data_IF_036810502301
#
_entry.id   IF_036810502301
#
_cell.length_a   1.000
_cell.length_b   1.000
_cell.length_c   1.000
_cell.angle_alpha   90.00
_cell.angle_beta   90.00
_cell.angle_gamma   90.00
#
_symmetry.space_group_name_H-M   'P 1'
#
loop_
_entity.id
_entity.type
_entity.pdbx_description
1 polymer ?
#
# COMPACT_ATOMS: atom_id res chain seq x y z
N UNK A 1 -9.28 -50.32 1.70
CA UNK A 1 -8.64 -50.62 0.77
C UNK A 1 -8.31 -49.32 -0.34
N UNK A 2 -7.60 -48.64 0.08
CA UNK A 2 -7.20 -47.03 -0.78
C UNK A 2 -7.16 -47.25 -2.51
N UNK A 3 -8.13 -46.78 -3.01
CA UNK A 3 -8.12 -45.92 -4.17
C UNK A 3 -7.80 -44.47 -3.98
N UNK A 4 -6.53 -44.12 -4.73
CA UNK A 4 -5.82 -42.95 -4.86
C UNK A 4 -4.45 -42.88 -5.19
N UNK A 5 -4.30 -43.68 -7.01
CA UNK A 5 -3.44 -43.46 -7.47
C UNK A 5 -3.88 -42.37 -8.47
N UNK A 6 -2.10 -41.92 -8.57
CA UNK A 6 -1.96 -40.97 -10.03
C UNK A 6 -2.72 -39.06 -10.29
N UNK A 7 -1.07 -38.50 -10.69
CA UNK A 7 -0.94 -37.65 -11.50
C UNK A 7 -1.19 -36.14 -10.92
N UNK A 8 -0.04 -35.94 -10.19
CA UNK A 8 0.42 -34.45 -10.49
C UNK A 8 1.90 -34.21 -10.63
N UNK A 9 1.55 -34.10 -12.59
CA UNK A 9 2.86 -34.06 -13.57
C UNK A 9 3.07 -32.05 -13.31
N UNK A 10 3.50 -31.53 -13.14
CA UNK A 10 3.30 -29.94 -13.28
C UNK A 10 4.73 -29.42 -12.88
N UNK A 11 5.62 -29.38 -13.77
CA UNK A 11 5.93 -28.10 -14.31
C UNK A 11 7.82 -28.38 -15.17
N UNK A 12 7.53 -28.00 -16.64
CA UNK A 12 8.65 -27.45 -17.13
C UNK A 12 9.80 -28.03 -16.86
N UNK A 13 10.60 -28.60 -17.98
CA UNK A 13 11.72 -29.34 -18.06
C UNK A 13 12.30 -27.68 -18.38
N UNK A 14 13.47 -27.63 -17.98
CA UNK A 14 14.53 -26.46 -18.06
C UNK A 14 15.31 -26.13 -17.16
N UNK A 15 16.55 -26.92 -17.50
CA UNK A 15 17.57 -26.84 -16.62
C UNK A 15 17.80 -27.65 -15.39
N UNK A 16 18.37 -28.80 -14.75
CA UNK A 16 18.50 -29.89 -14.03
C UNK A 16 18.11 -28.22 -12.64
N UNK A 17 17.07 -28.87 -12.00
CA UNK A 17 17.19 -28.26 -10.74
C UNK A 17 18.02 -28.10 -9.71
N UNK A 18 18.56 -27.05 -9.40
CA UNK A 18 19.71 -26.66 -8.63
C UNK A 18 19.99 -27.63 -7.47
N UNK A 19 18.86 -28.17 -6.84
CA UNK A 19 18.76 -29.60 -6.04
C UNK A 19 19.09 -30.37 -6.59
N UNK A 20 18.97 -30.81 -7.96
CA UNK A 20 19.44 -32.18 -8.72
C UNK A 20 20.82 -32.29 -9.20
N UNK A 21 21.88 -30.93 -9.21
CA UNK A 21 22.58 -30.81 -9.46
C UNK A 21 23.58 -30.90 -8.25
N UNK A 22 22.89 -30.77 -7.14
CA UNK A 22 23.46 -30.84 -5.52
C UNK A 22 23.49 -32.17 -5.00
N UNK A 23 22.09 -33.27 -5.95
CA UNK A 23 21.71 -34.39 -5.58
C UNK A 23 21.05 -34.48 -4.06
N UNK A 24 20.13 -33.17 -3.61
CA UNK A 24 19.50 -32.79 -2.67
C UNK A 24 18.64 -32.65 -2.92
N UNK A 25 17.70 -33.06 -1.95
CA UNK A 25 15.91 -33.08 -1.77
C UNK A 25 15.49 -31.32 -1.67
N UNK A 26 14.47 -31.09 -2.45
CA UNK A 26 13.92 -29.53 -2.67
C UNK A 26 13.99 -29.02 -1.10
N UNK A 27 13.56 -29.87 0.05
CA UNK A 27 13.38 -29.69 1.37
C UNK A 27 14.63 -29.80 2.01
N UNK A 28 15.52 -30.01 1.53
CA UNK A 28 16.67 -30.18 2.19
C UNK A 28 16.79 -28.58 3.07
N UNK A 29 17.61 -29.16 3.90
CA UNK A 29 18.33 -27.97 5.36
C UNK A 29 19.43 -27.38 4.68
N UNK A 30 19.56 -26.52 4.97
CA UNK A 30 20.75 -24.97 4.86
C UNK A 30 22.17 -26.31 5.27
N UNK A 31 21.68 -26.80 6.21
CA UNK A 31 23.49 -27.86 6.60
C UNK A 31 23.40 -28.79 5.61
N UNK A 32 22.46 -29.42 5.33
CA UNK A 32 22.25 -30.96 3.94
C UNK A 32 23.24 -30.04 2.94
N UNK A 33 22.58 -28.89 2.38
CA UNK A 33 22.89 -28.63 0.85
C UNK A 33 24.80 -27.99 1.38
N UNK A 34 25.31 -27.31 2.33
CA UNK A 34 26.57 -27.49 2.64
C UNK A 34 27.11 -28.92 2.44
N UNK A 35 26.70 -29.71 2.98
CA UNK A 35 27.51 -31.15 3.64
C UNK A 35 27.61 -31.93 2.31
N UNK A 36 26.40 -31.53 1.20
CA UNK A 36 26.08 -32.19 -0.19
C UNK A 36 27.07 -31.27 -1.22
N UNK A 37 27.14 -30.12 -1.10
CA UNK A 37 28.75 -29.11 -1.26
C UNK A 37 29.70 -29.54 -1.31
N UNK A 38 30.17 -29.65 -0.27
CA UNK A 38 31.72 -30.12 0.55
C UNK A 38 31.96 -32.03 -0.08
N UNK A 39 31.29 -32.49 -0.05
CA UNK A 39 31.11 -33.70 -0.86
C UNK A 39 31.19 -33.68 -2.35
N UNK A 40 30.67 -33.19 -2.92
CA UNK A 40 30.68 -32.93 -4.15
C UNK A 40 32.11 -32.30 -5.15
N UNK A 41 32.78 -31.02 -4.29
CA UNK A 41 33.53 -30.14 -4.18
C UNK A 41 34.75 -30.75 -4.01
N UNK A 42 34.69 -31.54 -2.89
CA UNK A 42 36.05 -32.86 -3.12
C UNK A 42 35.81 -33.71 -3.70
N UNK A 43 34.87 -33.92 -4.70
CA UNK A 43 35.46 -35.01 -5.71
C UNK A 43 36.15 -34.48 -7.10
N UNK A 44 35.34 -33.51 -7.24
CA UNK A 44 35.60 -32.02 -8.76
C UNK A 44 36.53 -31.23 -8.52
N UNK A 45 37.39 -31.20 -7.35
CA UNK A 45 38.24 -30.71 -7.09
C UNK A 45 39.33 -30.33 -8.18
N UNK A 46 39.65 -29.26 -8.70
CA UNK A 46 41.04 -29.01 -9.70
C UNK A 46 42.42 -29.96 -9.53
N UNK A 47 42.57 -29.92 -7.82
CA UNK A 47 43.69 -30.24 -7.30
C UNK A 47 44.00 -32.09 -7.72
N UNK A 48 42.75 -32.75 -7.85
CA UNK A 48 42.28 -34.08 -7.60
C UNK A 48 41.89 -34.96 -8.98
N UNK A 49 41.77 -33.79 -10.08
CA UNK A 49 41.22 -34.11 -11.16
C UNK A 49 41.58 -32.82 -12.56
N UNK A 50 43.39 -32.62 -12.78
CA UNK A 50 44.00 -31.63 -12.99
C UNK A 50 43.62 -31.47 -14.26
N UNK A 51 43.33 -32.84 -15.25
CA UNK A 51 43.03 -32.87 -16.73
C UNK A 51 41.80 -33.08 -17.23
N UNK A 52 40.63 -32.63 -16.51
CA UNK A 52 39.67 -33.24 -16.22
C UNK A 52 38.68 -32.34 -16.76
N UNK A 53 38.60 -31.59 -17.94
CA UNK A 53 37.66 -30.41 -18.62
C UNK A 53 36.36 -30.28 -17.69
N UNK A 54 35.76 -32.00 -17.83
CA UNK A 54 34.31 -31.83 -17.36
C UNK A 54 34.01 -31.48 -15.88
N UNK A 55 35.18 -31.98 -15.12
CA UNK A 55 35.63 -32.04 -13.75
C UNK A 55 35.19 -30.13 -13.20
N UNK A 56 36.43 -29.49 -13.95
CA UNK A 56 36.05 -28.63 -13.94
C UNK A 56 34.84 -27.66 -14.41
N UNK A 57 33.83 -27.78 -15.31
CA UNK A 57 32.53 -27.53 -15.83
C UNK A 57 31.67 -27.66 -14.67
N UNK A 58 31.40 -28.94 -14.14
CA UNK A 58 30.69 -29.48 -12.91
C UNK A 58 30.75 -28.88 -11.70
N UNK A 59 32.17 -28.22 -11.38
CA UNK A 59 33.05 -27.43 -10.45
C UNK A 59 32.24 -25.82 -10.39
N UNK A 60 32.77 -25.42 -11.64
CA UNK A 60 31.82 -23.90 -11.60
C UNK A 60 30.18 -24.20 -11.71
N UNK A 61 29.60 -25.32 -11.81
CA UNK A 61 28.17 -24.69 -11.67
C UNK A 61 27.96 -25.32 -10.57
N UNK A 62 28.30 -26.18 -9.55
CA UNK A 62 28.49 -26.19 -8.13
C UNK A 62 28.97 -25.05 -7.37
N UNK A 63 30.07 -24.20 -8.06
CA UNK A 63 29.89 -23.01 -7.36
C UNK A 63 28.93 -21.82 -7.55
N UNK A 64 27.97 -22.23 -8.98
CA UNK A 64 27.28 -21.25 -9.18
C UNK A 64 25.68 -21.85 -8.23
N UNK A 65 25.48 -22.87 -7.74
CA UNK A 65 24.71 -23.66 -7.22
C UNK A 65 24.60 -22.76 -5.37
N UNK A 66 25.82 -23.28 -5.07
CA UNK A 66 25.96 -22.89 -3.25
C UNK A 66 26.08 -21.59 -3.82
N UNK A 67 26.39 -20.65 -4.56
CA UNK A 67 25.97 -19.41 -4.54
C UNK A 67 24.52 -18.26 -4.17
N UNK A 68 24.02 -19.44 -4.87
CA UNK A 68 22.39 -19.58 -5.02
C UNK A 68 21.45 -20.21 -3.47
N UNK A 69 21.72 -21.39 -3.65
CA UNK A 69 20.99 -22.24 -2.52
C UNK A 69 22.13 -21.73 -0.89
N UNK A 70 23.12 -21.77 -1.11
CA UNK A 70 23.75 -21.56 0.25
C UNK A 70 23.29 -20.28 1.17
N UNK A 71 22.86 -19.19 0.53
CA UNK A 71 21.93 -17.95 1.13
C UNK A 71 20.29 -18.25 1.20
N UNK A 72 20.18 -18.25 2.77
CA UNK A 72 18.65 -18.61 2.95
C UNK A 72 17.54 -17.43 2.25
N UNK A 73 17.88 -16.36 1.82
CA UNK A 73 17.27 -15.08 1.30
C UNK A 73 17.43 -15.23 -0.17
N UNK A 74 18.26 -15.44 -0.69
CA UNK A 74 18.53 -16.28 -2.28
C UNK A 74 18.03 -17.84 -2.78
N UNK A 75 17.90 -18.42 -1.61
CA UNK A 75 17.16 -19.44 -2.07
C UNK A 75 15.57 -19.49 -1.74
N UNK A 76 14.73 -18.72 -1.30
CA UNK A 76 13.56 -18.54 -1.27
C UNK A 76 13.16 -17.81 -2.15
N UNK A 77 14.09 -16.33 -3.05
CA UNK A 77 13.84 -16.21 -4.27
C UNK A 77 13.72 -17.61 -5.52
N UNK A 78 15.00 -17.91 -5.25
CA UNK A 78 14.54 -19.43 -5.82
C UNK A 78 13.75 -20.11 -6.10
N UNK A 79 13.53 -20.64 -4.56
CA UNK A 79 11.80 -21.82 -4.65
C UNK A 79 10.79 -20.64 -5.43
N UNK A 80 10.26 -19.33 -5.30
CA UNK A 80 9.54 -18.71 -5.44
C UNK A 80 9.36 -18.02 -6.73
N UNK A 81 10.80 -18.03 -7.72
CA UNK A 81 10.60 -17.37 -9.00
C UNK A 81 11.01 -18.33 -10.01
N UNK A 82 11.79 -19.66 -9.61
CA UNK A 82 12.72 -20.39 -10.46
C UNK A 82 13.66 -19.81 -11.27
N UNK A 83 14.34 -18.59 -10.67
CA UNK A 83 15.35 -18.16 -11.72
C UNK A 83 16.65 -18.34 -10.98
N UNK A 84 17.80 -18.42 -11.93
CA UNK A 84 19.05 -19.21 -11.35
C UNK A 84 20.07 -17.98 -11.63
N UNK A 85 20.65 -17.18 -12.31
CA UNK A 85 21.11 -15.95 -12.94
C UNK A 85 21.03 -14.82 -12.69
N UNK A 86 21.99 -13.66 -12.55
CA UNK A 86 22.13 -12.41 -12.42
C UNK A 86 21.49 -11.63 -13.86
N UNK A 87 22.20 -12.42 -14.40
CA UNK A 87 21.61 -11.77 -16.16
C UNK A 87 20.56 -12.55 -16.21
N UNK A 88 19.65 -12.93 -16.17
CA UNK A 88 18.69 -13.73 -15.92
C UNK A 88 17.37 -12.24 -15.75
N UNK A 89 17.89 -12.17 -14.51
CA UNK A 89 17.33 -10.84 -13.59
C UNK A 89 17.54 -9.58 -14.10
N UNK A 90 18.08 -9.79 -15.29
CA UNK A 90 18.42 -8.32 -16.01
C UNK A 90 17.85 -8.28 -17.34
N UNK A 91 17.08 -9.15 -17.74
CA UNK A 91 16.08 -9.17 -19.02
C UNK A 91 14.64 -9.17 -18.41
N UNK A 92 14.15 -9.54 -17.19
CA UNK A 92 12.39 -9.24 -16.85
C UNK A 92 12.56 -8.32 -15.52
N UNK A 93 11.97 -6.83 -15.83
CA UNK A 93 12.04 -5.88 -15.49
C UNK A 93 10.86 -6.05 -14.44
N UNK A 94 10.12 -7.29 -14.27
CA UNK A 94 9.16 -7.96 -12.92
C UNK A 94 9.62 -8.20 -12.24
N UNK A 95 10.74 -9.32 -12.57
CA UNK A 95 11.22 -10.38 -11.09
C UNK A 95 12.21 -9.28 -10.42
N UNK A 96 12.84 -7.98 -11.14
CA UNK A 96 13.41 -7.15 -10.05
C UNK A 96 12.83 -6.23 -9.35
N UNK A 97 11.46 -6.44 -9.44
CA UNK A 97 10.28 -5.93 -8.91
C UNK A 97 9.78 -6.47 -7.74
N UNK A 98 9.59 -7.62 -8.33
CA UNK A 98 9.83 -9.11 -6.79
C UNK A 98 10.72 -9.16 -6.16
N UNK A 99 11.67 -8.72 -6.31
CA UNK A 99 13.12 -9.24 -6.01
C UNK A 99 13.33 -7.65 -4.45
N UNK A 100 12.93 -6.47 -4.95
CA UNK A 100 13.33 -5.43 -4.64
C UNK A 100 12.03 -5.61 -3.08
N UNK A 101 10.68 -6.10 -2.95
CA UNK A 101 9.77 -5.97 -2.73
C UNK A 101 10.17 -7.54 -1.39
N UNK A 102 10.74 -8.42 -2.00
CA UNK A 102 11.00 -9.58 -0.62
C UNK A 102 12.39 -8.56 0.03
N UNK A 103 13.35 -8.10 -0.55
CA UNK A 103 14.28 -7.97 0.03
C UNK A 103 13.81 -6.44 0.89
N UNK A 104 12.71 -5.54 0.75
CA UNK A 104 12.53 -4.47 1.34
C UNK A 104 11.45 -4.86 1.99
N UNK A 105 11.18 -5.39 2.87
CA UNK A 105 9.33 -5.41 3.60
C UNK A 105 8.36 -4.38 3.41
N UNK A 106 7.32 -4.78 3.09
CA UNK A 106 6.00 -3.70 2.85
C UNK A 106 5.80 -2.45 4.17
N UNK A 107 6.13 -1.71 3.87
CA UNK A 107 6.09 -0.85 4.97
C UNK A 107 4.18 -0.69 5.21
N UNK A 108 4.14 -1.09 6.74
CA UNK A 108 2.30 -1.47 7.52
C UNK A 108 2.52 0.21 7.85
N UNK A 109 1.20 0.16 7.92
CA UNK A 109 0.35 1.41 8.71
C UNK A 109 0.97 1.57 10.58
N UNK A 110 1.16 0.02 10.97
CA UNK A 110 1.91 -0.08 11.98
C UNK A 110 3.59 0.23 12.21
N UNK A 111 4.11 0.09 11.30
CA UNK A 111 5.56 0.30 11.14
C UNK A 111 5.47 1.83 10.95
N UNK A 112 4.75 2.66 10.23
CA UNK A 112 4.62 3.93 10.36
C UNK A 112 4.63 4.53 11.98
N UNK A 113 3.58 4.01 12.58
CA UNK A 113 3.29 4.64 13.56
C UNK A 113 4.26 4.16 14.51
N UNK A 114 5.06 3.27 14.99
CA UNK A 114 6.15 2.87 15.10
C UNK A 114 7.26 3.76 15.26
N UNK A 115 7.59 4.01 13.89
CA UNK A 115 8.18 5.26 13.38
C UNK A 115 8.46 6.50 13.88
N UNK A 116 6.70 6.61 13.78
CA UNK A 116 6.69 8.40 14.55
C UNK A 116 6.89 8.46 15.77
N UNK A 117 6.39 7.00 16.60
CA UNK A 117 6.69 7.45 18.06
C UNK A 117 8.14 7.37 18.80
N UNK A 118 9.09 6.55 17.64
CA UNK A 118 10.41 6.49 18.37
C UNK A 118 10.91 8.25 17.65
N UNK A 119 10.39 8.47 16.68
CA UNK A 119 11.33 9.75 16.01
C UNK A 119 10.84 11.30 16.75
N UNK A 120 9.39 11.14 17.19
CA UNK A 120 9.07 12.15 17.81
C UNK A 120 9.39 12.42 19.45
N UNK A 121 9.95 13.66 20.12
CA UNK A 121 10.58 13.34 20.72
C UNK A 121 12.38 13.12 20.92
N UNK A 122 12.54 12.33 19.80
CA UNK A 122 14.11 11.80 20.22
C UNK A 122 15.24 13.38 19.51
N UNK A 123 16.43 12.46 20.18
CA UNK A 123 17.90 13.48 19.15
C UNK A 123 17.69 14.13 18.24
N UNK A 124 17.00 13.13 16.73
CA UNK A 124 16.79 12.95 15.54
C UNK A 124 16.83 14.37 14.87
N UNK A 125 14.87 13.86 15.91
CA UNK A 125 14.16 15.13 15.42
C UNK A 125 15.02 16.32 15.76
N UNK A 126 14.95 16.59 17.26
CA UNK A 126 15.86 17.70 17.33
C UNK A 126 17.12 18.30 16.27
N UNK A 127 17.71 17.29 15.49
CA UNK A 127 19.18 17.83 15.21
C UNK A 127 18.34 18.08 13.48
N UNK A 128 17.24 17.50 13.19
CA UNK A 128 16.48 17.84 11.73
C UNK A 128 15.75 19.08 12.13
N UNK A 129 15.74 19.40 13.29
CA UNK A 129 14.89 20.56 12.99
C UNK A 129 16.21 21.97 13.21
N UNK A 130 16.56 21.41 13.88
CA UNK A 130 18.19 22.68 13.95
C UNK A 130 18.16 22.42 12.44
N UNK A 131 18.47 21.64 11.83
CA UNK A 131 19.24 21.83 10.01
C UNK A 131 18.59 22.51 9.37
N UNK A 132 17.33 22.12 9.35
CA UNK A 132 16.08 23.06 8.49
C UNK A 132 16.14 24.14 8.72
N UNK A 133 16.10 24.46 10.10
CA UNK A 133 15.85 26.24 10.43
C UNK A 133 17.33 26.51 10.18
N UNK A 134 18.38 26.27 10.04
CA UNK A 134 19.87 26.57 9.06
C UNK A 134 19.37 26.97 8.29
N UNK A 135 18.66 25.75 7.27
CA UNK A 135 18.82 25.70 5.41
C UNK A 135 17.59 26.66 5.26
N UNK A 136 16.55 27.07 6.09
CA UNK A 136 15.31 27.77 5.76
C UNK A 136 15.04 29.22 6.40
N UNK A 137 16.60 29.52 7.54
CA UNK A 137 16.75 30.93 8.27
C UNK A 137 15.73 31.04 8.80
N UNK A 138 14.93 30.16 10.08
CA UNK A 138 14.09 30.25 10.81
C UNK A 138 12.97 30.77 9.92
N UNK A 139 12.82 30.46 8.44
CA UNK A 139 11.37 30.58 8.09
C UNK A 139 10.24 29.21 8.28
N UNK A 140 9.82 29.13 9.14
CA UNK A 140 8.71 28.37 9.84
C UNK A 140 7.62 27.44 8.81
N UNK A 141 7.00 28.37 8.14
CA UNK A 141 6.48 27.47 7.18
C UNK A 141 6.94 26.69 6.10
N UNK A 142 8.12 27.09 5.80
CA UNK A 142 9.10 26.14 5.33
C UNK A 142 9.33 25.03 5.34
N UNK A 143 9.54 25.32 7.01
CA UNK A 143 10.17 24.44 7.87
C UNK A 143 9.31 23.46 7.80
N UNK A 144 8.11 23.10 8.47
CA UNK A 144 7.42 22.49 8.47
C UNK A 144 6.40 21.11 6.85
N UNK A 145 6.45 22.42 6.04
CA UNK A 145 6.45 22.08 4.82
C UNK A 145 7.69 20.58 4.48
N UNK A 146 8.83 20.63 4.99
CA UNK A 146 9.53 19.60 5.11
C UNK A 146 10.33 19.00 5.91
N UNK A 147 9.40 19.41 7.32
CA UNK A 147 9.58 17.98 8.79
C UNK A 147 9.12 17.53 8.63
N UNK A 148 9.68 15.81 8.28
CA UNK A 148 8.49 14.96 8.68
C UNK A 148 7.76 14.89 9.97
N UNK A 149 6.75 13.97 10.23
CA UNK A 149 6.02 13.73 11.48
C UNK A 149 5.74 15.01 12.22
N UNK A 150 5.74 16.36 11.56
CA UNK A 150 5.22 17.81 11.99
C UNK A 150 3.85 17.73 11.64
N UNK A 151 3.23 18.44 12.34
CA UNK A 151 1.86 19.28 12.40
C UNK A 151 1.85 21.10 13.07
N UNK A 152 1.36 21.88 12.42
CA UNK A 152 1.88 23.21 12.58
C UNK A 152 0.79 23.35 13.91
N UNK A 153 -0.71 22.85 13.71
CA UNK A 153 -1.10 22.76 15.10
C UNK A 153 -0.52 22.44 16.08
N UNK A 154 -0.35 20.83 16.26
CA UNK A 154 0.38 20.23 17.28
C UNK A 154 1.41 20.64 17.70
N UNK A 155 2.62 21.26 16.63
CA UNK A 155 4.18 20.90 17.08
C UNK A 155 4.59 22.32 17.27
N UNK A 156 3.99 23.20 17.32
CA UNK A 156 4.71 24.74 16.92
C UNK A 156 4.79 25.03 18.45
N UNK A 157 3.93 24.86 19.33
CA UNK A 157 4.92 24.72 21.00
C UNK A 157 6.18 23.93 20.90
N UNK A 158 6.21 22.76 20.64
CA UNK A 158 7.36 21.97 21.06
C UNK A 158 8.80 22.21 20.37
N UNK A 159 8.41 22.65 19.07
CA UNK A 159 9.22 23.16 18.26
C UNK A 159 9.66 24.41 18.50
N UNK A 160 8.68 25.52 18.96
CA UNK A 160 9.51 26.74 19.68
C UNK A 160 10.24 26.32 20.90
N UNK A 161 9.82 25.09 21.55
CA UNK A 161 10.62 25.50 23.14
C UNK A 161 12.31 24.28 22.65
N UNK A 162 11.97 23.79 21.55
CA UNK A 162 13.20 23.26 21.47
C UNK A 162 14.50 24.06 20.61
N UNK A 163 13.66 24.77 19.96
CA UNK A 163 14.28 26.06 19.14
C UNK A 163 14.78 27.12 20.07
N UNK A 164 13.90 27.29 20.72
CA UNK A 164 14.60 28.40 22.09
C UNK A 164 15.32 27.80 23.08
N UNK A 165 15.50 26.70 23.00
CA UNK A 165 16.52 25.67 24.06
C UNK A 165 18.05 25.63 23.05
N UNK A 166 18.11 25.95 21.84
CA UNK A 166 19.21 25.32 20.64
C UNK A 166 19.43 27.05 20.80
N UNK A 167 18.72 27.80 20.92
CA UNK A 167 19.17 29.31 20.72
C UNK A 167 19.94 29.56 21.95
N UNK A 168 19.39 29.28 23.29
CA UNK A 168 19.75 29.71 24.45
C UNK A 168 21.35 28.83 24.58
N UNK A 169 21.25 27.65 24.58
CA UNK A 169 22.93 26.84 23.93
C UNK A 169 23.37 27.56 22.65
N UNK A 170 23.15 28.46 22.47
CA UNK A 170 24.25 29.96 21.30
C UNK A 170 24.54 28.28 20.03
N UNK A 171 23.59 27.12 19.66
CA UNK A 171 23.87 26.33 18.33
C UNK A 171 23.55 27.27 17.32
N UNK A 172 22.62 27.86 17.31
CA UNK A 172 21.68 28.63 16.33
C UNK A 172 21.36 29.86 16.93
N UNK A 173 21.14 31.42 15.73
CA UNK A 173 21.01 31.98 15.83
C UNK A 173 19.60 32.51 15.60
N UNK A 174 19.21 33.52 16.25
CA UNK A 174 17.94 33.93 16.31
C UNK A 174 17.55 34.74 14.94
N UNK A 175 16.56 34.62 13.59
CA UNK A 175 16.22 35.41 13.51
C UNK A 175 15.14 36.42 13.44
N UNK A 176 14.32 37.25 12.63
CA UNK A 176 13.95 38.08 12.78
C UNK A 176 12.37 37.76 11.86
N UNK A 177 12.56 36.33 11.27
CA UNK A 177 11.77 35.90 10.74
C UNK A 177 10.72 34.62 12.22
N UNK A 178 11.77 34.33 12.69
CA UNK A 178 11.45 33.24 14.06
C UNK A 178 10.68 33.84 15.45
N UNK A 179 11.64 35.31 15.51
CA UNK A 179 11.12 35.69 16.21
C UNK A 179 9.52 36.28 16.51
N UNK A 180 9.14 36.61 15.43
CA UNK A 180 7.95 37.23 14.66
C UNK A 180 6.77 35.80 14.52
N UNK A 181 7.22 34.56 14.12
CA UNK A 181 6.18 33.22 14.59
C UNK A 181 6.61 33.04 16.06
N UNK A 182 7.26 33.14 16.07
CA UNK A 182 7.68 32.41 17.75
C UNK A 182 6.50 33.07 18.86
N UNK A 183 6.44 34.63 18.46
CA UNK A 183 5.31 35.52 19.03
C UNK A 183 3.93 35.33 18.60
N UNK A 184 3.90 34.64 17.63
CA UNK A 184 2.72 34.40 17.09
C UNK A 184 1.82 33.23 17.70
N UNK A 185 3.24 32.10 18.33
CA UNK A 185 3.23 30.51 18.70
C UNK A 185 2.44 31.37 20.23
N UNK A 186 3.41 32.18 20.84
CA UNK A 186 3.01 32.49 22.45
C UNK A 186 1.31 32.76 22.25
N UNK A 187 1.10 32.99 21.26
CA UNK A 187 -0.31 34.22 21.42
C UNK A 187 -1.39 33.14 20.97
N UNK A 188 -1.24 32.08 20.68
CA UNK A 188 -1.63 30.68 20.42
C UNK A 188 -2.01 29.59 21.42
N UNK A 189 -3.53 29.07 21.68
CA UNK A 189 -3.41 28.37 23.12
C UNK A 189 -2.51 27.17 22.78
N UNK A 190 -2.03 26.34 23.39
CA UNK A 190 -1.34 25.54 23.47
C UNK A 190 -2.21 23.86 23.80
N UNK A 191 -1.82 23.59 23.01
CA UNK A 191 -2.62 22.05 22.25
C UNK A 191 -2.86 20.96 23.09
N UNK A 192 -4.08 20.36 23.60
CA UNK A 192 -4.21 20.16 25.04
C UNK A 192 -3.68 18.44 24.53
N UNK A 193 -3.04 17.91 23.75
CA UNK A 193 -2.30 16.99 24.09
C UNK A 193 -1.00 16.90 23.06
N UNK A 194 0.23 17.12 22.92
CA UNK A 194 1.35 17.27 21.60
C UNK A 194 1.97 16.14 21.45
N UNK A 195 1.94 15.15 22.03
CA UNK A 195 2.60 13.39 21.85
C UNK A 195 1.50 12.33 21.25
N UNK A 196 0.33 13.10 21.30
CA UNK A 196 -1.08 11.88 21.31
C UNK A 196 -1.30 12.47 19.73
N UNK A 197 -0.78 11.47 19.00
CA UNK A 197 -1.74 10.94 17.44
C UNK A 197 -2.86 11.30 17.71
N UNK A 198 -3.85 12.21 16.95
CA UNK A 198 -5.00 12.07 16.07
C UNK A 198 -5.31 10.57 15.91
N UNK A 199 -5.86 10.00 16.51
CA UNK A 199 -6.57 8.97 16.08
C UNK A 199 -7.08 9.54 14.94
N UNK A 200 -7.11 8.58 14.05
CA UNK A 200 -7.82 9.07 12.87
C UNK A 200 -8.90 7.92 13.55
N UNK A 201 -9.83 9.00 13.35
CA UNK A 201 -11.43 7.81 13.13
C UNK A 201 -11.56 7.25 12.77
N UNK A 202 -11.56 5.84 13.27
CA UNK A 202 -12.12 4.67 12.93
C UNK A 202 -13.21 5.13 12.28
N UNK A 203 -13.47 6.29 10.97
CA UNK A 203 -14.51 5.68 10.21
C UNK A 203 -13.63 4.35 9.68
N UNK A 204 -14.27 3.47 9.77
CA UNK A 204 -14.44 2.33 9.00
C UNK A 204 -15.61 2.33 7.80
N UNK A 205 -15.14 2.07 6.78
CA UNK A 205 -15.67 1.90 5.37
C UNK A 205 -17.09 1.33 6.56
N UNK A 206 -17.85 2.43 6.98
CA UNK A 206 -19.39 2.14 6.74
C UNK A 206 -19.73 1.25 5.32
N UNK A 207 -19.85 0.52 5.07
CA UNK A 207 -19.84 -0.35 3.73
C UNK A 207 -20.15 0.53 3.07
N UNK A 208 -19.93 1.25 2.42
CA UNK A 208 -20.43 1.96 1.18
C UNK A 208 -21.88 1.86 0.44
N UNK A 209 -21.71 0.28 0.56
CA UNK A 209 -23.03 -0.96 -0.41
C UNK A 209 -23.79 -0.86 0.71
N UNK A 210 -23.78 -0.78 1.77
CA UNK A 210 -24.77 -0.27 2.85
C UNK A 210 -25.58 0.96 3.21
N UNK A 211 -24.78 2.20 3.02
CA UNK A 211 -25.28 3.40 2.93
C UNK A 211 -25.99 3.49 1.39
N UNK A 212 -25.69 3.01 0.46
CA UNK A 212 -26.26 3.16 -1.53
C UNK A 212 -27.34 2.38 -0.93
N UNK A 213 -27.40 1.05 -0.48
CA UNK A 213 -28.73 0.08 -0.32
C UNK A 213 -29.24 1.04 0.62
N UNK A 214 -29.32 1.23 1.72
CA UNK A 214 -30.25 2.22 2.50
C UNK A 214 -31.14 3.41 2.00
N UNK A 215 -29.51 4.41 1.58
CA UNK A 215 -30.60 5.19 0.39
C UNK A 215 -31.38 4.64 -0.50
N UNK A 216 -31.53 4.08 -1.43
CA UNK A 216 -32.64 2.96 -2.20
C UNK A 216 -33.82 2.51 -1.51
N UNK A 217 -33.44 2.34 -0.32
CA UNK A 217 -34.73 2.11 0.42
C UNK A 217 -35.55 3.11 0.40
N UNK A 218 -35.08 4.17 1.16
CA UNK A 218 -35.64 5.21 1.56
C UNK A 218 -35.94 5.91 0.64
N UNK A 219 -35.51 6.04 -1.12
CA UNK A 219 -35.68 6.40 -2.21
C UNK A 219 -36.70 5.75 -2.42
N UNK A 220 -36.71 4.37 -2.46
CA UNK A 220 -38.62 3.49 -2.52
C UNK A 220 -39.26 3.68 -1.76
N UNK A 221 -39.46 3.84 -0.66
CA UNK A 221 -40.10 4.54 0.59
C UNK A 221 -41.17 5.56 0.49
N UNK A 222 -40.47 6.35 -0.12
CA UNK A 222 -40.99 7.66 0.07
C UNK A 222 -41.46 7.72 -1.65
N UNK A 223 -40.92 7.02 -2.68
CA UNK A 223 -41.63 6.80 -4.30
C UNK A 223 -42.85 6.30 -3.88
N UNK A 224 -43.00 5.31 -2.90
CA UNK A 224 -44.33 4.20 -2.54
C UNK A 224 -45.63 5.17 -1.55
N UNK A 225 -44.88 5.85 -1.20
CA UNK A 225 -45.63 6.63 -0.56
C UNK A 225 -45.89 7.98 -1.26
N UNK A 226 -45.54 8.24 -2.18
CA UNK A 226 -45.55 9.31 -3.52
C UNK A 226 -46.75 8.71 -4.31
N UNK A 227 -46.80 8.01 -4.53
CA UNK A 227 -47.55 7.28 -5.42
C UNK A 227 -49.08 6.60 -4.97
N UNK A 228 -48.97 6.11 -3.74
CA UNK A 228 -49.95 6.34 -2.54
C UNK A 228 -50.92 7.08 -2.28
N UNK A 229 -50.31 7.98 -1.74
CA UNK A 229 -50.84 9.77 -2.11
C UNK A 229 -51.90 10.39 -3.56
N UNK A 230 -50.83 9.49 -4.59
CA UNK A 230 -51.59 9.96 -5.50
C UNK A 230 -52.39 9.15 -5.95
N UNK A 231 -52.57 7.81 -6.09
CA UNK A 231 -53.67 6.96 -6.15
C UNK A 231 -54.80 7.24 -5.68
N UNK A 232 -54.71 7.81 -3.90
CA UNK A 232 -55.83 8.01 -3.12
C UNK A 232 -56.06 9.49 -3.54
N UNK A 233 -55.28 10.05 -4.48
CA UNK A 233 -56.00 11.71 -4.94
C UNK A 233 -56.40 11.76 -6.05
N UNK A 234 -56.07 10.79 -7.03
CA UNK A 234 -56.42 10.80 -8.22
C UNK A 234 -56.97 9.31 -9.30
N UNK A 235 -56.97 8.60 -8.08
CA UNK A 235 -57.44 6.92 -8.85
C UNK A 235 -58.79 6.92 -8.08
N UNK A 236 -59.76 7.68 -8.42
CA UNK A 236 -61.13 7.53 -8.54
C UNK A 236 -61.61 6.63 -8.15
N UNK A 237 -62.83 6.33 -7.67
CA UNK A 237 -64.14 5.53 -7.46
C UNK A 237 -63.91 4.17 -8.46
N UNK A 238 -63.51 2.83 -7.97
CA UNK A 238 -63.53 1.63 -8.89
C UNK A 238 -65.19 1.65 -9.88
N UNK A 239 -66.62 2.36 -9.41
CA UNK A 239 -67.26 2.35 -10.27
C UNK A 239 -67.48 3.23 -11.18
N UNK A 240 -66.35 3.76 -11.63
CA UNK A 240 -66.33 5.06 -12.75
C UNK A 240 -66.20 3.99 -14.15
N UNK A 241 -66.41 3.55 -15.08
CA UNK A 241 -66.42 2.94 -16.17
C UNK A 241 -65.67 3.73 -17.25
N UNK A 242 -64.56 3.10 -18.08
CA UNK A 242 -63.27 3.69 -18.86
C UNK A 242 -64.15 4.23 -19.75
N UNK A 243 -63.83 5.72 -20.07
CA UNK A 243 -64.42 6.85 -20.68
C UNK A 243 -64.71 5.87 -22.55
N UNK A 244 -65.38 6.36 -23.10
CA UNK A 244 -65.51 5.63 -24.11
C UNK A 244 -64.24 6.58 -25.34
N UNK A 245 -63.76 5.52 -26.46
CA UNK A 245 -62.87 5.69 -27.30
C UNK A 245 -62.97 7.07 -27.96
N UNK A 246 -64.64 7.04 -27.90
CA UNK A 246 -64.81 8.62 -28.80
C UNK A 246 -64.38 9.80 -28.16
N UNK A 247 -64.85 9.51 -26.96
CA UNK A 247 -64.49 10.67 -25.61
C UNK A 247 -63.03 10.52 -25.47
N UNK A 248 -62.29 9.83 -25.65
CA UNK A 248 -60.61 9.97 -25.31
C UNK A 248 -60.03 10.41 -26.80
N UNK A 249 -60.62 10.17 -27.70
CA UNK A 249 -60.00 10.84 -28.92
C UNK A 249 -60.46 12.00 -28.77
N UNK A 250 -61.69 12.82 -28.73
CA UNK A 250 -61.92 14.00 -28.85
C UNK A 250 -61.48 14.96 -27.53
N UNK A 251 -60.62 14.44 -26.22
CA UNK A 251 -59.94 14.80 -25.08
C UNK A 251 -58.77 15.54 -26.15
N UNK A 252 -57.92 13.94 -26.80
CA UNK A 252 -56.38 14.13 -27.46
C UNK A 252 -56.81 15.09 -28.60
N UNK A 253 -57.95 15.51 -29.43
CA UNK A 253 -58.05 16.26 -30.16
C UNK A 253 -58.07 18.04 -29.70
N UNK A 254 -58.21 17.67 -28.57
CA UNK A 254 -58.53 19.69 -27.66
C UNK A 254 -57.24 19.67 -27.10
N UNK A 255 -56.38 18.87 -27.13
CA UNK A 255 -54.85 18.93 -26.10
C UNK A 255 -54.35 19.44 -27.72
N UNK A 256 -54.40 18.69 -28.79
CA UNK A 256 -53.77 19.60 -30.05
C UNK A 256 -53.98 20.16 -30.33
N UNK A 257 -55.13 21.19 -30.05
CA UNK A 257 -55.53 22.77 -30.67
C UNK A 257 -54.97 23.69 -29.63
N UNK A 258 -55.13 23.27 -28.37
CA UNK A 258 -54.34 23.93 -27.33
C UNK A 258 -52.72 23.99 -27.61
N UNK A 259 -52.17 22.95 -28.22
CA UNK A 259 -50.69 23.04 -28.50
C UNK A 259 -50.49 23.70 -29.56
N UNK A 260 -51.52 23.49 -30.36
CA UNK A 260 -51.18 24.80 -31.81
C UNK A 260 -51.41 26.23 -31.80
N UNK A 261 -52.77 26.49 -30.90
CA UNK A 261 -52.66 27.77 -30.75
C UNK A 261 -51.66 28.29 -29.32
N UNK A 262 -50.87 27.66 -29.28
CA UNK A 262 -50.00 27.95 -28.22
C UNK A 262 -48.20 28.48 -28.82
N UNK A 263 -48.25 27.74 -30.42
CA UNK A 263 -47.10 27.82 -31.26
C UNK A 263 -47.35 29.01 -32.52
N UNK A 264 -48.59 29.99 -32.49
CA UNK A 264 -48.42 31.11 -33.04
C UNK A 264 -48.11 32.07 -31.91
#
# INVERSE_FOLDING_TARGET
MNENDESVNGSSSREKSLYEILGVETTASQQEIKKAYYKLALRLHPDKNPDDEEAKEKFQQLQKVISILGDEEKRALYDQTGCVDDDDLAGDVDNLKEFFRAMHPKITEADIDKFEANYRGSESERTDLIDLYKKYKGKMKRLFCSMICSDVKLDSHRFKDILDEAIAAGEIKSTKAYEKWAKEVSETKPPTSPLKRRQKSKKEPDDLFAIISQRQNERRGKMNSMFSSLASKYGGDPSVTEPSEEEFEAARRRLESRKQSKRK
#
